data_IF_337786051550
#
_entry.id   IF_337786051550
#
_cell.length_a   1.000
_cell.length_b   1.000
_cell.length_c   1.000
_cell.angle_alpha   90.00
_cell.angle_beta   90.00
_cell.angle_gamma   90.00
#
_symmetry.space_group_name_H-M   'P 1'
#
loop_
_entity.id
_entity.type
_entity.pdbx_description
1 polymer ?
#
# COMPACT_ATOMS: atom_id res chain seq x y z
N UNK A 1 1.62 3.20 -18.39
CA UNK A 1 1.63 2.09 -18.08
C UNK A 1 0.82 0.84 -18.89
N UNK A 2 1.14 -0.16 -18.73
CA UNK A 2 0.31 -1.11 -19.28
C UNK A 2 -0.50 -1.98 -18.14
N UNK A 3 -1.94 -2.36 -18.62
CA UNK A 3 -2.77 -2.78 -17.40
C UNK A 3 -2.51 -4.49 -16.77
N UNK A 4 -1.97 -4.40 -15.54
CA UNK A 4 -1.33 -5.45 -15.03
C UNK A 4 -3.20 -7.01 -14.96
N UNK A 5 -3.97 -6.66 -15.27
CA UNK A 5 -5.17 -7.35 -15.30
C UNK A 5 -5.41 -7.76 -14.05
N UNK A 6 -6.27 -9.13 -14.14
CA UNK A 6 -6.50 -9.78 -12.88
C UNK A 6 -5.70 -10.09 -12.35
N UNK A 7 -4.81 -9.83 -10.94
CA UNK A 7 -3.97 -10.10 -10.28
C UNK A 7 -4.05 -11.55 -9.53
N UNK A 8 -5.17 -11.31 -9.06
CA UNK A 8 -5.23 -12.83 -7.77
C UNK A 8 -5.26 -13.78 -8.87
N UNK A 9 -6.28 -13.92 -9.50
CA UNK A 9 -6.17 -15.16 -10.95
C UNK A 9 -4.90 -15.21 -11.28
N UNK A 10 -3.89 -14.95 -11.80
CA UNK A 10 -2.35 -14.49 -12.20
C UNK A 10 -1.92 -15.48 -10.73
N UNK A 11 -1.79 -14.75 -9.55
CA UNK A 11 -1.40 -16.01 -8.46
C UNK A 11 -2.57 -17.17 -8.22
N UNK A 12 -3.35 -17.62 -7.98
CA UNK A 12 -3.99 -18.61 -7.83
C UNK A 12 -3.49 -19.89 -8.99
N UNK A 13 -3.70 -19.18 -10.29
CA UNK A 13 -3.02 -20.13 -11.13
C UNK A 13 -1.65 -20.81 -11.19
N UNK A 14 -0.61 -20.27 -10.85
CA UNK A 14 0.58 -20.45 -10.06
C UNK A 14 0.52 -21.25 -8.61
N UNK A 15 -0.50 -21.36 -8.39
CA UNK A 15 -0.98 -22.22 -6.62
C UNK A 15 -0.71 -21.83 -5.42
N UNK A 16 -0.75 -20.16 -5.39
CA UNK A 16 -0.34 -19.43 -4.58
C UNK A 16 -1.88 -19.56 -3.90
N UNK A 17 -1.85 -19.35 -2.41
CA UNK A 17 -2.96 -18.40 -1.49
C UNK A 17 -3.27 -17.14 -1.42
N UNK A 18 -4.04 -16.53 -2.18
CA UNK A 18 -4.31 -14.79 -2.01
C UNK A 18 -5.21 -14.35 -1.29
N UNK A 19 -4.89 -13.10 -0.48
CA UNK A 19 -5.60 -12.42 0.45
C UNK A 19 -5.96 -10.91 -0.20
N UNK A 20 -6.49 -10.28 -0.65
CA UNK A 20 -6.92 -8.82 -0.35
C UNK A 20 -7.10 -8.34 0.88
N UNK A 21 -6.27 -7.14 1.08
CA UNK A 21 -6.44 -6.15 2.02
C UNK A 21 -7.05 -4.69 1.59
N UNK A 22 -8.14 -4.69 1.33
CA UNK A 22 -8.84 -3.40 0.57
C UNK A 22 -8.72 -2.22 1.14
N UNK A 23 -8.30 -2.09 2.79
CA UNK A 23 -7.82 -0.79 3.20
C UNK A 23 -6.69 -1.04 3.52
N UNK A 24 -5.27 -0.42 2.18
CA UNK A 24 -4.33 -1.22 2.46
C UNK A 24 -3.79 0.73 3.24
N UNK A 25 -4.68 1.53 3.16
CA UNK A 25 -4.09 2.47 4.20
C UNK A 25 -4.39 2.63 5.54
N UNK A 26 -4.92 1.85 5.62
CA UNK A 26 -5.80 1.90 7.18
C UNK A 26 -4.96 1.02 8.08
N UNK A 27 -3.86 0.78 9.72
CA UNK A 27 -3.64 0.36 10.11
C UNK A 27 -3.64 -0.81 10.69
N UNK A 28 -4.94 -0.11 11.22
CA UNK A 28 -6.12 -2.15 11.68
C UNK A 28 -6.69 -3.18 10.62
N UNK A 29 -7.07 -2.49 9.38
CA UNK A 29 -6.91 -3.34 8.78
C UNK A 29 -5.91 -3.94 8.13
N UNK A 30 -5.07 -3.54 7.86
CA UNK A 30 -3.80 -4.41 7.50
C UNK A 30 -3.23 -5.07 8.55
N UNK A 31 -3.24 -5.18 9.72
CA UNK A 31 -2.69 -5.66 10.98
C UNK A 31 -3.88 -7.04 11.00
N UNK A 32 -5.28 -6.84 10.62
CA UNK A 32 -6.08 -8.31 10.85
C UNK A 32 -5.95 -8.73 9.79
N UNK A 33 -5.71 -8.30 8.31
CA UNK A 33 -5.32 -8.92 7.47
C UNK A 33 -4.16 -9.90 6.94
N UNK A 34 -3.17 -9.32 7.99
CA UNK A 34 -1.78 -9.74 7.87
C UNK A 34 -1.80 -11.17 8.95
N UNK A 35 -2.66 -11.20 10.19
CA UNK A 35 -2.72 -11.87 11.13
C UNK A 35 -3.54 -12.78 10.08
N UNK A 36 -4.66 -12.80 9.41
CA UNK A 36 -5.33 -13.94 8.86
C UNK A 36 -4.45 -14.70 7.66
N UNK A 37 -3.35 -13.56 7.04
CA UNK A 37 -2.54 -14.19 6.31
C UNK A 37 -1.21 -15.40 6.23
N UNK A 38 -0.96 -14.71 8.13
CA UNK A 38 -0.15 -15.69 9.33
C UNK A 38 -1.06 -16.93 9.20
N UNK A 39 -2.37 -16.87 9.07
CA UNK A 39 -2.98 -18.46 9.52
C UNK A 39 -3.19 -19.40 8.64
N UNK A 40 -2.92 -18.64 6.94
CA UNK A 40 -2.37 -19.63 6.10
C UNK A 40 -1.27 -20.00 5.64
N UNK A 41 -0.24 -19.30 6.05
CA UNK A 41 0.91 -20.11 6.01
C UNK A 41 1.18 -21.34 6.62
N UNK A 42 2.53 -22.03 6.18
CA UNK A 42 2.45 -23.54 6.57
C UNK A 42 1.90 -24.52 6.24
N UNK A 43 0.93 -24.54 5.40
CA UNK A 43 0.01 -25.43 4.45
C UNK A 43 0.47 -25.93 3.05
N UNK A 44 1.62 -25.86 2.55
CA UNK A 44 2.02 -26.51 1.56
C UNK A 44 1.72 -25.28 0.23
N UNK A 45 1.35 -24.06 0.21
CA UNK A 45 1.55 -23.05 -0.11
C UNK A 45 1.88 -22.27 0.23
N UNK A 46 2.79 -21.12 -1.03
CA UNK A 46 3.00 -19.66 -0.64
C UNK A 46 1.46 -18.81 -0.19
N UNK A 47 2.09 -17.31 0.17
CA UNK A 47 0.59 -16.81 0.59
C UNK A 47 1.27 -15.36 0.11
N UNK A 48 0.28 -14.68 -1.14
CA UNK A 48 0.12 -13.31 -1.75
C UNK A 48 -0.94 -12.36 -1.09
N UNK A 49 -0.40 -11.45 -0.54
CA UNK A 49 -1.30 -10.42 0.13
C UNK A 49 -1.24 -9.32 -0.91
N UNK A 50 -2.52 -9.12 -1.65
CA UNK A 50 -2.46 -8.20 -2.22
C UNK A 50 -3.47 -6.93 -1.64
N UNK A 51 -2.37 -5.54 -1.23
CA UNK A 51 -2.71 -4.42 -0.47
C UNK A 51 -3.14 -3.57 -1.06
N UNK A 52 -4.69 -2.91 -1.25
CA UNK A 52 -4.67 -1.94 -2.01
C UNK A 52 -4.64 -0.32 -1.44
N UNK A 53 -3.67 -0.02 -2.19
CA UNK A 53 -3.01 1.50 -1.40
C UNK A 53 -3.05 2.87 -2.34
N UNK A 54 -2.88 4.00 -2.11
CA UNK A 54 -3.34 5.08 -2.65
C UNK A 54 -2.02 5.49 -2.30
N UNK A 55 -1.07 5.67 -3.42
CA UNK A 55 0.40 6.31 -4.00
C UNK A 55 0.22 7.63 -3.23
N UNK A 56 1.22 8.08 -2.21
CA UNK A 56 1.08 9.41 -1.64
C UNK A 56 -0.07 9.89 -0.68
N UNK A 57 -0.42 8.31 -0.39
CA UNK A 57 -1.50 8.86 0.94
C UNK A 57 -1.15 9.40 2.01
N UNK A 58 -1.65 10.60 2.20
CA UNK A 58 -1.63 11.68 3.61
C UNK A 58 -0.84 12.84 2.83
N UNK A 59 -1.14 12.88 1.55
CA UNK A 59 0.02 14.45 1.19
C UNK A 59 -1.15 14.38 -0.22
N UNK A 60 -2.13 15.38 -0.33
CA UNK A 60 -3.48 15.32 -1.05
C UNK A 60 -2.66 16.00 -2.46
N UNK A 61 -1.43 16.72 -2.58
CA UNK A 61 -1.03 16.94 -3.73
C UNK A 61 -0.33 15.88 -4.68
N UNK A 62 0.45 14.45 -4.15
CA UNK A 62 0.97 13.53 -3.81
C UNK A 62 -0.22 12.11 -4.63
N UNK A 63 -1.36 12.58 -3.56
CA UNK A 63 -2.81 11.36 -4.39
C UNK A 63 -3.31 11.78 -5.37
N UNK A 64 -3.44 10.25 -5.95
CA UNK A 64 -4.03 10.02 -7.15
C UNK A 64 -3.39 10.38 -8.41
N UNK A 65 -2.42 10.66 -8.41
CA UNK A 65 -1.45 10.93 -9.64
C UNK A 65 -0.17 10.22 -9.85
N UNK A 66 0.41 9.96 -10.60
CA UNK A 66 1.95 9.56 -11.58
C UNK A 66 2.71 10.36 -10.72
N UNK A 67 2.68 11.71 -10.75
CA UNK A 67 3.76 12.66 -11.25
C UNK A 67 4.70 12.76 -9.92
N UNK A 68 4.28 12.12 -8.91
CA UNK A 68 5.09 11.68 -7.42
C UNK A 68 6.17 10.44 -7.53
N UNK A 69 6.35 9.56 -8.74
CA UNK A 69 6.72 8.76 -8.61
C UNK A 69 7.88 8.57 -8.22
N UNK A 70 8.67 8.90 -9.05
CA UNK A 70 10.37 9.90 -9.12
C UNK A 70 10.45 11.16 -8.62
N UNK A 71 9.91 11.78 -8.58
CA UNK A 71 10.01 13.54 -8.28
C UNK A 71 10.24 13.94 -6.51
N UNK A 72 10.85 14.59 -6.75
CA UNK A 72 11.31 15.13 -5.35
C UNK A 72 10.20 16.77 -4.76
N UNK A 73 9.43 16.76 -4.27
CA UNK A 73 8.74 17.92 -3.53
C UNK A 73 9.70 19.28 -3.73
N UNK A 74 9.65 20.46 -3.99
CA UNK A 74 10.35 21.99 -3.67
C UNK A 74 10.34 22.22 -2.03
N UNK A 75 11.40 23.12 -1.68
CA UNK A 75 10.72 23.14 -0.47
C UNK A 75 9.80 24.10 0.06
N UNK A 76 9.00 24.94 -0.80
CA UNK A 76 6.96 24.93 -0.82
C UNK A 76 6.14 23.68 -0.40
N UNK A 77 6.48 22.96 -1.37
CA UNK A 77 5.63 21.49 -1.28
C UNK A 77 6.23 20.89 -0.32
N UNK A 78 7.19 20.70 0.50
CA UNK A 78 7.98 20.14 1.43
C UNK A 78 6.79 20.59 2.59
N UNK A 79 6.99 22.24 3.03
CA UNK A 79 5.79 22.67 3.75
C UNK A 79 4.40 22.01 4.23
N UNK A 80 4.26 22.25 2.70
CA UNK A 80 2.60 22.04 2.41
C UNK A 80 2.70 20.88 3.03
N UNK A 81 2.87 19.65 2.63
CA UNK A 81 3.25 18.24 2.71
C UNK A 81 3.70 17.96 4.12
N UNK A 82 4.29 18.37 5.37
CA UNK A 82 4.40 18.16 6.56
C UNK A 82 3.24 18.62 6.97
N UNK A 83 2.50 19.74 6.55
CA UNK A 83 1.77 20.22 7.60
C UNK A 83 0.51 19.27 7.70
N UNK A 84 0.16 18.53 6.43
CA UNK A 84 -0.74 17.56 6.35
C UNK A 84 -0.84 16.72 7.20
N UNK A 85 0.41 16.33 7.75
CA UNK A 85 0.38 14.84 8.86
C UNK A 85 0.69 15.50 10.01
N UNK A 86 0.45 14.62 11.33
CA UNK A 86 1.23 14.88 12.77
C UNK A 86 2.51 15.10 12.74
N UNK A 87 2.90 15.58 13.32
CA UNK A 87 4.90 14.91 13.56
C UNK A 87 4.40 14.13 15.28
N UNK A 88 5.34 12.96 14.99
CA UNK A 88 5.64 11.98 16.05
C UNK A 88 6.75 12.20 16.76
N UNK A 89 7.66 12.26 16.08
CA UNK A 89 9.00 12.20 16.71
C UNK A 89 9.71 13.03 17.24
N UNK A 90 9.43 14.97 16.35
CA UNK A 90 10.14 15.84 16.63
C UNK A 90 12.03 15.66 15.76
N UNK A 91 11.65 15.20 14.67
CA UNK A 91 12.72 14.93 13.90
C UNK A 91 12.92 15.57 12.92
N UNK A 92 11.62 16.22 12.56
CA UNK A 92 11.62 17.57 11.30
C UNK A 92 11.39 19.21 11.82
#
# INVERSE_FOLDING_TARGET
VMPLGDLKEKFEVFGWDVLEIKEGNDLQAIIEGMREAKTRTGKGKPVCVILHTVMGNGVDFMMHTHAWHGKAPNDEQLEIGLAQNKETIGDY
#
